data_IF_814554522535
#
_entry.id   IF_814554522535
#
_cell.length_a   1.000
_cell.length_b   1.000
_cell.length_c   1.000
_cell.angle_alpha   90.00
_cell.angle_beta   90.00
_cell.angle_gamma   90.00
#
_symmetry.space_group_name_H-M   'P 1'
#
loop_
_entity.id
_entity.type
_entity.pdbx_description
1 polymer ?
#
# COMPACT_ATOMS: atom_id res chain seq x y z
N UNK A 1 -20.78 -22.14 3.22
CA UNK A 1 -20.64 -20.35 3.14
C UNK A 1 -19.09 -20.36 2.81
N UNK A 2 -19.17 -19.10 1.92
CA UNK A 2 -18.21 -18.11 1.66
C UNK A 2 -17.83 -17.02 2.45
N UNK A 3 -17.26 -17.23 3.61
CA UNK A 3 -16.91 -15.71 4.81
C UNK A 3 -16.15 -14.60 3.65
N UNK A 4 -16.91 -13.76 3.52
CA UNK A 4 -16.68 -12.56 2.84
C UNK A 4 -15.51 -11.64 3.48
N UNK A 5 -14.29 -10.62 2.82
CA UNK A 5 -13.46 -10.44 3.70
C UNK A 5 -14.06 -9.99 4.55
N UNK A 6 -13.30 -9.68 5.88
CA UNK A 6 -13.29 -9.30 7.08
C UNK A 6 -13.59 -7.39 6.88
N UNK A 7 -14.31 -7.10 8.20
CA UNK A 7 -14.02 -5.33 7.94
C UNK A 7 -12.65 -4.84 8.26
N UNK A 8 -11.53 -5.78 9.28
CA UNK A 8 -10.58 -5.31 9.38
C UNK A 8 -9.81 -5.62 8.04
N UNK A 9 -9.80 -6.35 7.24
CA UNK A 9 -9.32 -6.23 5.44
C UNK A 9 -9.83 -5.42 4.71
N UNK A 10 -10.85 -4.90 4.78
CA UNK A 10 -11.73 -3.59 4.27
C UNK A 10 -10.99 -2.20 4.17
N UNK A 11 -11.07 -2.16 5.66
CA UNK A 11 -10.07 -1.19 6.01
C UNK A 11 -8.62 -0.82 6.34
N UNK A 12 -7.92 -2.02 6.38
CA UNK A 12 -6.51 -1.84 5.64
C UNK A 12 -5.95 -1.53 3.86
N UNK A 13 -7.18 -1.85 3.62
CA UNK A 13 -7.16 -2.15 1.83
C UNK A 13 -7.28 -0.71 1.69
N UNK A 14 -8.51 0.29 2.75
CA UNK A 14 -9.00 1.57 2.41
C UNK A 14 -6.96 2.76 2.58
N UNK A 15 -6.71 2.06 3.72
CA UNK A 15 -5.35 2.86 4.60
C UNK A 15 -4.47 2.84 3.73
N UNK A 16 -4.43 1.66 2.92
CA UNK A 16 -3.20 1.68 1.97
C UNK A 16 -3.33 2.49 0.79
N UNK A 17 -4.56 3.14 0.53
CA UNK A 17 -4.78 3.97 -0.66
C UNK A 17 -5.06 5.38 -0.51
N UNK A 18 -5.16 5.76 1.25
CA UNK A 18 -5.65 6.75 0.81
C UNK A 18 -4.67 8.20 1.34
N UNK A 19 -4.50 8.96 0.13
CA UNK A 19 -4.26 10.89 0.19
C UNK A 19 -3.68 11.27 1.91
N UNK A 20 -5.10 11.26 2.55
CA UNK A 20 -5.44 11.67 3.58
C UNK A 20 -6.41 10.86 4.50
N UNK A 21 -5.71 11.10 5.60
CA UNK A 21 -6.35 9.57 7.04
C UNK A 21 -6.60 10.96 8.38
N UNK A 22 -7.56 11.05 8.37
CA UNK A 22 -8.84 11.67 9.31
C UNK A 22 -8.31 10.69 11.22
N UNK A 23 -7.88 11.08 12.04
CA UNK A 23 -7.93 10.69 13.35
C UNK A 23 -8.56 11.24 13.60
N UNK A 24 -10.11 11.06 13.28
CA UNK A 24 -11.03 11.96 14.63
C UNK A 24 -11.11 10.79 16.01
N UNK A 25 -11.76 11.32 17.03
CA UNK A 25 -11.82 11.03 18.29
C UNK A 25 -10.75 11.07 19.16
N UNK A 26 -9.84 12.08 18.82
CA UNK A 26 -8.36 12.31 19.66
C UNK A 26 -8.91 12.27 21.21
N UNK A 27 -10.15 13.16 21.14
CA UNK A 27 -10.53 13.29 22.67
C UNK A 27 -10.93 12.35 23.47
N UNK A 28 -10.95 11.17 22.81
CA UNK A 28 -11.20 10.05 23.48
C UNK A 28 -10.57 9.01 24.00
N UNK A 29 -9.13 9.50 23.96
CA UNK A 29 -7.68 8.37 23.87
C UNK A 29 -6.88 9.38 24.50
N UNK A 30 -5.91 8.90 25.07
CA UNK A 30 -4.48 9.36 24.99
C UNK A 30 -3.49 9.79 24.12
N UNK A 31 -2.39 10.68 24.48
CA UNK A 31 -1.70 11.46 23.36
C UNK A 31 -0.59 10.25 23.46
N UNK A 32 -0.09 9.18 23.90
CA UNK A 32 0.47 7.71 23.22
C UNK A 32 -0.38 6.77 22.87
N UNK A 33 -1.34 6.31 22.82
CA UNK A 33 -2.14 6.09 21.85
C UNK A 33 -2.26 7.03 20.72
N UNK A 34 -2.90 7.64 20.31
CA UNK A 34 -2.39 8.55 19.15
C UNK A 34 -1.19 8.15 18.34
N UNK A 35 -0.20 8.48 19.33
CA UNK A 35 0.95 8.16 18.91
C UNK A 35 1.20 6.83 18.04
N UNK A 36 1.24 5.61 19.10
CA UNK A 36 0.45 4.37 18.72
C UNK A 36 0.24 4.03 17.29
N UNK A 37 -1.17 4.99 16.87
CA UNK A 37 -2.05 4.26 16.11
C UNK A 37 -1.38 5.31 14.55
N UNK A 38 -0.41 6.34 15.13
CA UNK A 38 0.41 7.04 13.63
C UNK A 38 0.95 6.16 13.44
N UNK A 39 1.67 5.66 14.17
CA UNK A 39 3.47 5.02 13.89
C UNK A 39 2.86 3.42 12.58
N UNK A 40 1.66 2.95 13.43
CA UNK A 40 0.65 1.61 13.01
C UNK A 40 0.20 2.32 11.48
N UNK A 41 -0.24 3.22 11.58
CA UNK A 41 -0.83 4.17 10.10
C UNK A 41 -0.03 4.38 9.09
N UNK A 42 1.49 4.95 9.66
CA UNK A 42 2.54 5.17 8.60
C UNK A 42 3.13 3.38 8.26
N UNK A 43 3.29 2.72 8.74
CA UNK A 43 3.98 1.47 8.40
C UNK A 43 2.86 1.17 7.25
N UNK A 44 1.61 1.47 7.56
CA UNK A 44 0.67 0.70 6.18
C UNK A 44 0.48 1.89 5.24
N UNK A 45 1.12 2.81 5.63
CA UNK A 45 0.86 4.39 4.59
C UNK A 45 1.48 4.93 4.51
N UNK A 46 2.72 5.28 4.37
CA UNK A 46 3.56 6.19 4.54
C UNK A 46 3.66 7.67 3.99
N UNK A 47 2.61 7.60 3.05
CA UNK A 47 2.36 8.88 1.72
C UNK A 47 1.11 9.58 2.13
N UNK A 48 0.06 9.24 3.62
CA UNK A 48 -1.08 9.74 3.48
C UNK A 48 -0.53 10.86 4.73
N UNK A 49 -1.24 11.90 4.50
CA UNK A 49 -1.52 13.30 5.37
C UNK A 49 -2.44 12.73 6.41
N UNK A 50 -1.67 12.42 7.82
CA UNK A 50 -2.44 12.70 8.45
C UNK A 50 -3.21 13.55 9.61
N UNK A 51 -4.50 13.70 9.96
CA UNK A 51 -5.05 14.79 10.26
C UNK A 51 -5.46 14.60 11.64
N UNK A 52 -5.42 15.14 12.98
CA UNK A 52 -5.87 15.06 14.35
C UNK A 52 -7.17 15.75 14.53
N UNK A 53 -8.22 15.23 14.59
CA UNK A 53 -9.81 15.74 14.87
C UNK A 53 -10.82 15.53 16.21
N UNK A 54 -10.80 16.14 16.76
CA UNK A 54 -11.98 16.22 17.94
C UNK A 54 -13.41 16.48 16.83
N UNK A 55 -14.79 15.52 16.78
CA UNK A 55 -15.61 16.02 16.71
C UNK A 55 -15.93 16.11 15.32
N UNK A 56 -15.20 15.46 14.25
CA UNK A 56 -14.92 15.55 12.70
C UNK A 56 -14.52 16.96 12.54
N UNK A 57 -13.81 17.80 13.84
CA UNK A 57 -13.67 18.97 13.02
C UNK A 57 -12.26 19.17 12.37
N UNK A 58 -12.27 19.23 11.03
CA UNK A 58 -10.96 19.44 10.52
C UNK A 58 -10.70 20.05 8.69
N UNK A 59 -9.93 21.06 8.70
CA UNK A 59 -9.61 22.52 7.81
C UNK A 59 -10.13 21.37 6.30
N UNK A 60 -11.60 22.26 5.67
CA UNK A 60 -11.36 21.71 4.25
C UNK A 60 -10.51 21.60 3.45
N UNK A 61 -9.79 23.03 3.19
CA UNK A 61 -8.52 22.82 2.23
C UNK A 61 -7.64 21.80 2.63
N UNK A 62 -7.37 21.14 3.83
CA UNK A 62 -6.71 19.77 3.71
C UNK A 62 -7.61 18.43 3.29
N UNK A 63 -8.96 18.63 3.52
CA UNK A 63 -9.88 17.19 3.00
C UNK A 63 -9.50 17.03 1.73
N UNK A 64 -9.53 18.25 0.96
CA UNK A 64 -9.76 17.91 -0.89
C UNK A 64 -8.48 18.33 -1.25
N UNK A 65 -8.07 17.25 -1.99
CA UNK A 65 -6.79 17.88 -3.60
C UNK A 65 -7.63 18.66 -4.04
N UNK A 66 -6.56 19.23 -4.94
CA UNK A 66 -6.71 20.42 -6.04
C UNK A 66 -7.11 19.92 -7.59
N UNK A 67 -7.04 18.59 -7.72
CA UNK A 67 -7.30 17.86 -8.65
C UNK A 67 -7.03 16.62 -8.59
N UNK A 68 -7.76 15.71 -9.11
CA UNK A 68 -7.83 13.96 -9.16
C UNK A 68 -6.04 13.65 -9.15
N UNK A 69 -5.49 14.08 -10.75
CA UNK A 69 -3.97 13.89 -10.44
C UNK A 69 -3.30 14.17 -9.55
N UNK A 70 -3.96 14.24 -8.69
CA UNK A 70 -2.67 15.27 -7.52
C UNK A 70 -3.00 14.54 -6.65
N UNK A 71 -3.83 13.11 -6.61
CA UNK A 71 -4.17 12.02 -5.67
C UNK A 71 -3.68 10.62 -6.10
N UNK A 72 -3.33 9.82 -5.15
CA UNK A 72 -2.68 9.15 -5.01
C UNK A 72 -3.93 8.01 -5.14
N UNK A 73 -5.20 8.06 -5.40
CA UNK A 73 -5.88 7.10 -6.28
C UNK A 73 -6.17 7.00 -7.37
N UNK A 74 -5.37 8.22 -8.54
CA UNK A 74 -5.27 8.00 -9.75
C UNK A 74 -3.83 7.17 -9.83
N UNK A 75 -2.62 6.80 -8.95
CA UNK A 75 -1.62 6.35 -8.30
C UNK A 75 -1.69 4.57 -8.56
N UNK A 76 -2.86 4.36 -7.97
CA UNK A 76 -3.30 2.97 -7.22
C UNK A 76 -4.06 1.98 -8.48
N UNK A 77 -4.50 2.95 -9.11
CA UNK A 77 -4.55 2.50 -10.58
C UNK A 77 -3.45 1.83 -11.77
N UNK A 78 -2.47 2.19 -11.32
CA UNK A 78 -0.91 1.91 -12.16
C UNK A 78 0.12 0.96 -10.75
N UNK A 79 -0.50 1.20 -9.50
CA UNK A 79 0.71 0.13 -8.90
C UNK A 79 0.04 -1.06 -8.49
N UNK A 80 0.15 -1.98 -9.96
CA UNK A 80 0.09 -3.49 -9.13
C UNK A 80 0.99 -4.67 -10.96
N UNK A 81 1.11 -3.77 -11.42
CA UNK A 81 2.11 -5.07 -12.60
C UNK A 81 3.00 -3.98 -13.30
N UNK A 82 2.73 -1.88 -13.66
CA UNK A 82 3.79 -1.17 -14.69
C UNK A 82 4.89 -1.00 -13.86
N UNK A 83 4.57 -0.87 -12.27
CA UNK A 83 5.95 -0.61 -11.61
C UNK A 83 6.79 -1.78 -11.60
N UNK A 84 6.38 -2.81 -11.31
CA UNK A 84 6.96 -4.13 -11.62
C UNK A 84 7.84 -4.41 -12.86
N UNK A 85 7.01 -4.21 -13.75
CA UNK A 85 7.22 -4.36 -15.37
C UNK A 85 8.46 -3.47 -15.71
N UNK A 86 8.19 -1.96 -15.78
CA UNK A 86 9.74 -0.95 -15.45
C UNK A 86 10.25 -1.30 -14.47
N UNK A 87 10.16 -1.71 -13.25
CA UNK A 87 11.10 -2.49 -12.55
C UNK A 87 12.50 -3.47 -12.93
N UNK A 88 11.51 -4.17 -13.87
CA UNK A 88 12.32 -4.90 -14.39
C UNK A 88 12.86 -4.93 -16.03
N UNK A 89 12.71 -3.87 -16.46
CA UNK A 89 12.47 -3.30 -17.61
C UNK A 89 14.49 -2.68 -17.15
N UNK A 90 14.25 -1.56 -16.25
CA UNK A 90 15.44 -1.07 -15.69
C UNK A 90 16.12 -2.02 -15.43
N UNK A 91 16.37 -2.74 -14.39
CA UNK A 91 17.17 -3.96 -14.53
C UNK A 91 18.01 -4.28 -15.43
N UNK A 92 16.50 -4.92 -16.76
CA UNK A 92 17.40 -5.19 -17.59
C UNK A 92 18.58 -4.48 -18.65
N UNK A 93 18.00 -3.21 -18.32
CA UNK A 93 18.85 -1.59 -18.39
C UNK A 93 20.49 -1.64 -18.29
N UNK A 94 20.56 -2.02 -17.15
CA UNK A 94 21.70 -1.81 -16.34
C UNK A 94 22.79 -2.83 -16.80
N UNK A 95 23.92 -2.73 -17.66
CA UNK A 95 25.28 -3.29 -17.50
C UNK A 95 25.48 -4.30 -16.23
N UNK A 96 25.23 -5.73 -16.77
CA UNK A 96 25.28 -6.69 -15.72
C UNK A 96 26.29 -6.63 -14.86
N UNK A 97 26.63 -6.05 -13.26
CA UNK A 97 27.64 -6.33 -12.48
C UNK A 97 27.95 -7.46 -12.41
N UNK A 98 29.04 -7.98 -12.75
CA UNK A 98 29.36 -9.42 -12.33
C UNK A 98 28.98 -10.48 -11.45
N UNK A 99 28.64 -12.04 -11.38
CA UNK A 99 28.43 -12.27 -9.93
C UNK A 99 28.80 -12.68 -9.07
N UNK A 100 29.23 -12.02 -8.00
CA UNK A 100 30.08 -12.80 -7.25
C UNK A 100 29.31 -13.57 -6.64
N UNK A 101 30.05 -14.91 -6.56
CA UNK A 101 29.72 -16.43 -6.20
C UNK A 101 28.87 -16.51 -4.87
N UNK A 102 27.08 -17.02 -4.86
CA UNK A 102 27.08 -17.25 -3.50
C UNK A 102 26.03 -18.32 -3.96
N UNK A 103 26.04 -19.63 -3.85
CA UNK A 103 25.08 -20.79 -4.31
C UNK A 103 23.86 -20.70 -3.30
N UNK A 104 22.68 -20.96 -3.91
CA UNK A 104 21.65 -21.68 -3.22
C UNK A 104 20.60 -22.06 -4.36
N UNK A 105 20.41 -23.41 -4.06
CA UNK A 105 19.69 -23.89 -5.07
C UNK A 105 18.27 -24.26 -4.53
N UNK A 106 16.97 -23.26 -5.51
CA UNK A 106 15.90 -24.60 -5.80
C UNK A 106 14.98 -24.69 -6.79
N UNK A 107 15.14 -25.79 -6.66
CA UNK A 107 14.46 -26.97 -7.89
C UNK A 107 12.77 -26.56 -7.58
N UNK A 108 11.94 -26.60 -8.73
CA UNK A 108 10.30 -26.59 -7.94
C UNK A 108 9.88 -27.58 -9.61
N UNK A 109 9.75 -28.49 -9.33
CA UNK A 109 9.37 -29.52 -10.60
C UNK A 109 7.80 -29.89 -10.47
N UNK A 110 7.23 -29.02 -11.78
CA UNK A 110 5.98 -29.37 -11.76
C UNK A 110 5.48 -30.06 -13.36
N UNK A 111 4.96 -31.57 -12.83
CA UNK A 111 5.15 -32.62 -14.25
C UNK A 111 3.21 -32.49 -14.00
N UNK A 112 2.90 -32.79 -15.41
CA UNK A 112 1.55 -33.29 -15.82
C UNK A 112 0.76 -32.19 -16.44
N UNK A 113 0.12 -32.17 -17.40
CA UNK A 113 -0.15 -33.48 -18.75
C UNK A 113 -0.95 -32.83 -20.00
N UNK A 114 -0.73 -33.36 -21.07
CA UNK A 114 -1.26 -33.22 -22.27
C UNK A 114 -2.34 -34.32 -22.85
N UNK A 115 -3.43 -33.47 -22.91
CA UNK A 115 -4.79 -33.74 -23.72
C UNK A 115 -5.24 -33.44 -24.78
N UNK A 116 -4.51 -33.86 -25.88
CA UNK A 116 -5.47 -34.01 -27.45
C UNK A 116 -6.03 -34.58 -27.85
N UNK A 117 -7.76 -34.31 -27.81
CA UNK A 117 -8.66 -34.59 -28.80
C UNK A 117 -10.00 -33.80 -28.39
#
# INVERSE_FOLDING_TARGET
>A
EEVGPSVGQLLTEQIEIADVLVLNKVDTVTDVQVLELKETLGAINGFAEILSAEFGAVPFEKLLLSSREAGVASSNEVMDHQSAVDFALWLRSQPSAAPAEASESHEHSHTSESHEH
#
